data_IF_432757344372
#
_entry.id   IF_432757344372
#
_cell.length_a   1.000
_cell.length_b   1.000
_cell.length_c   1.000
_cell.angle_alpha   90.00
_cell.angle_beta   90.00
_cell.angle_gamma   90.00
#
_symmetry.space_group_name_H-M   'P 1'
#
loop_
_entity.id
_entity.type
_entity.pdbx_description
1 polymer ?
#
# COMPACT_ATOMS: atom_id res chain seq x y z
N UNK A 1 -62.78 -23.39 -13.37
CA UNK A 1 -61.93 -22.54 -13.23
C UNK A 1 -60.25 -22.97 -12.33
N UNK A 2 -60.25 -23.34 -11.21
CA UNK A 2 -59.77 -23.78 -10.46
C UNK A 2 -58.44 -24.99 -10.50
N UNK A 3 -58.73 -25.91 -11.69
CA UNK A 3 -57.53 -26.71 -12.26
C UNK A 3 -57.22 -26.12 -13.50
N UNK A 4 -56.86 -24.95 -14.38
CA UNK A 4 -56.66 -24.42 -14.81
C UNK A 4 -56.08 -23.42 -13.90
N UNK A 5 -55.97 -22.87 -13.24
CA UNK A 5 -55.18 -21.94 -12.30
C UNK A 5 -53.44 -22.86 -11.87
N UNK A 6 -54.48 -24.32 -10.98
CA UNK A 6 -53.37 -24.52 -10.38
C UNK A 6 -52.13 -25.41 -11.82
N UNK A 7 -52.74 -25.67 -12.97
CA UNK A 7 -51.55 -26.22 -13.96
C UNK A 7 -50.97 -25.17 -14.18
N UNK A 8 -51.79 -23.90 -14.56
CA UNK A 8 -50.47 -22.69 -14.80
C UNK A 8 -50.05 -22.31 -14.02
N UNK A 9 -49.85 -22.54 -12.93
CA UNK A 9 -48.71 -22.10 -11.51
C UNK A 9 -47.84 -23.18 -11.63
N UNK A 10 -48.58 -24.83 -11.51
CA UNK A 10 -47.36 -25.88 -11.61
C UNK A 10 -46.10 -25.41 -13.14
N UNK A 11 -46.79 -25.46 -14.18
CA UNK A 11 -45.96 -24.93 -15.44
C UNK A 11 -44.82 -23.55 -15.20
N UNK A 12 -45.16 -22.48 -14.40
CA UNK A 12 -45.25 -21.37 -14.09
C UNK A 12 -43.48 -21.40 -12.85
N UNK A 13 -44.00 -22.41 -11.97
CA UNK A 13 -42.82 -23.00 -10.90
C UNK A 13 -42.03 -23.71 -11.59
N UNK A 14 -42.20 -24.78 -12.64
CA UNK A 14 -41.47 -25.25 -13.44
C UNK A 14 -40.35 -24.83 -14.19
N UNK A 15 -40.91 -24.07 -14.83
CA UNK A 15 -40.25 -22.77 -15.62
C UNK A 15 -39.53 -21.57 -14.95
N UNK A 16 -39.90 -21.53 -13.42
CA UNK A 16 -39.30 -20.76 -12.89
C UNK A 16 -37.97 -21.33 -12.71
N UNK A 17 -38.09 -22.86 -12.07
CA UNK A 17 -37.20 -23.92 -11.18
C UNK A 17 -36.48 -24.45 -12.46
N UNK A 18 -36.31 -24.46 -13.84
CA UNK A 18 -35.56 -24.52 -15.01
C UNK A 18 -34.71 -23.17 -15.25
N UNK A 19 -35.55 -22.28 -15.38
CA UNK A 19 -34.34 -20.70 -15.64
C UNK A 19 -33.94 -20.71 -14.09
N UNK A 20 -33.89 -20.92 -12.73
CA UNK A 20 -33.06 -20.90 -11.81
C UNK A 20 -31.68 -22.41 -11.84
N UNK A 21 -32.24 -23.25 -12.65
CA UNK A 21 -30.84 -24.02 -13.02
C UNK A 21 -30.23 -23.88 -14.12
N UNK A 22 -30.58 -23.00 -14.84
CA UNK A 22 -30.31 -22.92 -16.08
C UNK A 22 -28.71 -21.61 -15.81
N UNK A 23 -29.42 -20.55 -14.78
CA UNK A 23 -29.14 -19.01 -14.94
C UNK A 23 -27.74 -19.71 -13.37
N UNK A 24 -28.16 -20.75 -12.50
CA UNK A 24 -27.09 -20.71 -11.64
C UNK A 24 -26.36 -21.96 -11.97
N UNK A 25 -26.30 -22.85 -13.03
CA UNK A 25 -25.41 -23.66 -13.74
C UNK A 25 -24.86 -22.83 -14.67
N UNK A 26 -25.07 -22.17 -15.50
CA UNK A 26 -24.16 -20.91 -16.36
C UNK A 26 -23.17 -20.12 -15.04
N UNK A 27 -23.84 -19.49 -14.16
CA UNK A 27 -22.83 -18.80 -13.42
C UNK A 27 -21.98 -19.66 -12.71
N UNK A 28 -22.19 -20.50 -11.98
CA UNK A 28 -21.07 -21.61 -11.20
C UNK A 28 -20.23 -21.86 -12.15
N UNK A 29 -20.51 -22.11 -13.60
CA UNK A 29 -19.89 -22.80 -14.57
C UNK A 29 -18.98 -21.09 -14.76
N UNK A 30 -19.37 -20.33 -15.28
CA UNK A 30 -19.03 -18.81 -15.60
C UNK A 30 -17.82 -18.74 -14.58
N UNK A 31 -17.98 -18.67 -13.23
CA UNK A 31 -16.69 -18.91 -11.92
C UNK A 31 -15.97 -19.80 -11.83
N UNK A 32 -15.96 -20.59 -12.59
CA UNK A 32 -14.85 -21.62 -11.98
C UNK A 32 -14.78 -22.31 -13.75
N UNK A 33 -14.77 -21.66 -14.98
CA UNK A 33 -14.06 -21.70 -16.02
C UNK A 33 -12.79 -21.03 -16.38
N UNK A 34 -11.43 -21.60 -17.37
CA UNK A 34 -10.68 -20.98 -17.68
C UNK A 34 -10.99 -19.74 -18.12
N UNK A 35 -10.70 -18.63 -17.31
CA UNK A 35 -10.34 -17.11 -17.83
C UNK A 35 -10.44 -16.73 -19.54
N UNK A 36 -9.71 -18.26 -20.16
CA UNK A 36 -9.50 -17.63 -21.84
C UNK A 36 -10.88 -18.08 -22.55
N UNK A 37 -11.51 -18.67 -21.40
CA UNK A 37 -13.61 -18.86 -22.26
C UNK A 37 -13.87 -18.43 -21.53
N UNK A 38 -13.88 -16.94 -20.63
CA UNK A 38 -14.74 -15.92 -19.86
C UNK A 38 -14.37 -14.61 -20.10
N UNK A 39 -13.47 -14.06 -19.10
CA UNK A 39 -13.54 -12.79 -19.14
C UNK A 39 -12.08 -12.19 -19.94
N UNK A 40 -11.27 -13.25 -20.60
CA UNK A 40 -10.01 -13.17 -21.20
C UNK A 40 -10.55 -13.03 -22.70
N UNK A 41 -11.64 -13.51 -22.85
CA UNK A 41 -12.31 -13.41 -24.33
C UNK A 41 -12.49 -11.70 -24.84
N UNK A 42 -12.34 -11.36 -23.98
CA UNK A 42 -12.57 -9.80 -24.34
C UNK A 42 -10.82 -9.16 -24.43
N UNK A 43 -10.92 -8.58 -25.69
CA UNK A 43 -9.69 -7.76 -25.85
C UNK A 43 -8.84 -6.78 -25.20
N UNK A 44 -10.21 -6.04 -24.47
CA UNK A 44 -9.54 -5.03 -23.11
C UNK A 44 -9.13 -5.61 -22.50
N UNK A 45 -9.35 -7.25 -21.38
CA UNK A 45 -8.60 -7.73 -20.53
C UNK A 45 -7.87 -8.65 -20.96
N UNK A 46 -7.45 -9.39 -22.22
CA UNK A 46 -6.61 -10.07 -22.28
C UNK A 46 -5.15 -9.53 -21.66
N UNK A 47 -4.61 -8.17 -22.57
CA UNK A 47 -3.45 -7.75 -21.57
C UNK A 47 -3.30 -7.94 -19.68
N UNK A 48 -4.51 -7.92 -19.01
CA UNK A 48 -4.08 -8.08 -17.93
C UNK A 48 -4.39 -9.34 -17.46
N UNK A 49 -5.29 -10.37 -17.96
CA UNK A 49 -4.75 -11.72 -17.72
C UNK A 49 -3.32 -12.48 -18.50
N UNK A 50 -2.68 -11.99 -19.72
CA UNK A 50 -1.47 -11.98 -19.65
C UNK A 50 -0.47 -11.65 -18.76
N UNK A 51 -0.08 -10.43 -18.28
CA UNK A 51 0.56 -10.27 -16.92
C UNK A 51 -0.13 -10.90 -15.60
N UNK A 52 -1.35 -11.28 -14.96
CA UNK A 52 -1.60 -12.01 -14.57
C UNK A 52 -1.17 -13.58 -14.49
N UNK A 53 -0.91 -14.39 -15.68
CA UNK A 53 -0.26 -15.57 -15.88
C UNK A 53 1.18 -15.63 -15.66
N UNK A 54 1.61 -14.61 -15.60
CA UNK A 54 3.32 -14.68 -15.65
C UNK A 54 3.70 -14.07 -14.23
N UNK A 55 2.45 -14.12 -13.46
CA UNK A 55 2.40 -13.41 -11.95
C UNK A 55 2.26 -14.59 -11.06
N UNK A 56 2.60 -14.28 -9.47
CA UNK A 56 3.00 -14.89 -8.58
C UNK A 56 1.29 -15.35 -7.95
N UNK A 57 0.46 -15.00 -8.73
CA UNK A 57 -1.03 -15.16 -8.38
C UNK A 57 -1.54 -16.12 -9.49
N UNK A 58 -0.83 -16.03 -10.25
CA UNK A 58 -1.24 -17.16 -11.57
C UNK A 58 -1.56 -18.42 -11.59
N UNK A 59 -1.67 -18.60 -10.28
CA UNK A 59 -2.47 -20.00 -10.11
C UNK A 59 -4.02 -19.72 -9.02
N UNK A 60 -4.20 -18.31 -9.00
CA UNK A 60 -5.38 -18.18 -8.73
C UNK A 60 -6.18 -17.45 -8.88
N UNK A 61 -7.69 -17.98 -8.91
CA UNK A 61 -8.68 -17.39 -10.08
C UNK A 61 -8.99 -15.88 -10.24
N UNK A 62 -9.54 -15.40 -11.11
CA UNK A 62 -8.89 -13.38 -10.98
C UNK A 62 -10.50 -12.94 -9.72
N UNK A 63 -11.42 -14.14 -9.80
CA UNK A 63 -12.78 -13.48 -8.71
C UNK A 63 -12.71 -13.37 -7.15
N UNK A 64 -10.95 -14.50 -7.17
CA UNK A 64 -10.94 -14.11 -6.07
C UNK A 64 -10.30 -12.93 -5.56
N UNK A 65 -10.16 -12.08 -6.30
CA UNK A 65 -9.26 -10.63 -6.06
C UNK A 65 -10.18 -9.62 -7.21
N UNK A 66 -11.19 -9.92 -7.87
CA UNK A 66 -12.26 -8.72 -8.46
C UNK A 66 -13.16 -9.23 -7.91
N UNK A 67 -13.89 -10.47 -7.32
CA UNK A 67 -15.16 -10.62 -6.92
C UNK A 67 -15.92 -10.99 -8.56
N UNK A 68 -17.37 -11.39 -7.98
CA UNK A 68 -18.17 -12.03 -9.03
C UNK A 68 -19.17 -10.64 -9.70
N UNK A 69 -19.59 -11.28 -10.65
CA UNK A 69 -21.14 -9.92 -10.99
C UNK A 69 -21.92 -9.96 -9.99
N UNK A 70 -21.97 -11.40 -8.90
CA UNK A 70 -23.17 -10.87 -7.47
C UNK A 70 -22.27 -10.55 -6.26
N UNK A 71 -20.79 -10.38 -6.51
CA UNK A 71 -20.49 -10.07 -4.98
C UNK A 71 -20.96 -9.19 -4.35
N UNK A 72 -21.04 -7.94 -4.92
CA UNK A 72 -22.13 -6.98 -3.57
C UNK A 72 -23.14 -6.43 -4.17
N UNK A 73 -24.19 -8.33 -4.64
CA UNK A 73 -25.47 -7.75 -5.22
C UNK A 73 -25.63 -6.70 -6.55
N UNK A 74 -26.48 -6.01 -6.83
CA UNK A 74 -26.72 -5.40 -7.65
C UNK A 74 -26.01 -4.31 -8.44
N UNK A 75 -24.76 -3.76 -7.51
CA UNK A 75 -23.97 -3.14 -7.69
C UNK A 75 -22.83 -3.77 -8.53
N UNK A 76 -22.34 -5.02 -8.07
CA UNK A 76 -21.38 -5.54 -9.42
C UNK A 76 -21.94 -6.49 -10.51
N UNK A 77 -22.94 -6.39 -10.17
CA UNK A 77 -24.13 -6.89 -12.02
C UNK A 77 -23.96 -5.76 -12.25
N UNK A 78 -24.66 -4.17 -12.13
CA UNK A 78 -24.71 -3.41 -12.50
C UNK A 78 -23.12 -2.78 -13.17
N UNK A 79 -21.85 -2.80 -12.51
CA UNK A 79 -20.72 -2.98 -12.96
C UNK A 79 -20.61 -3.89 -14.19
N UNK A 80 -20.93 -5.18 -14.13
CA UNK A 80 -20.26 -6.10 -15.08
C UNK A 80 -21.10 -5.85 -16.11
N UNK A 81 -22.62 -5.46 -16.19
CA UNK A 81 -23.45 -5.26 -17.77
C UNK A 81 -23.15 -3.61 -18.23
N UNK A 82 -22.85 -2.68 -17.29
CA UNK A 82 -21.89 -1.82 -17.83
C UNK A 82 -20.61 -1.73 -18.69
N UNK A 83 -20.00 -2.59 -18.11
CA UNK A 83 -18.42 -3.21 -19.38
C UNK A 83 -18.75 -3.54 -20.47
N UNK A 84 -20.20 -4.41 -20.72
CA UNK A 84 -20.47 -4.87 -22.12
C UNK A 84 -21.24 -4.18 -22.71
N UNK A 85 -22.14 -2.96 -22.49
CA UNK A 85 -22.47 -1.79 -22.84
C UNK A 85 -21.81 -1.11 -23.09
N UNK A 86 -20.50 -0.16 -22.56
CA UNK A 86 -19.43 0.91 -22.79
C UNK A 86 -18.64 -0.30 -23.68
N UNK A 87 -18.27 -1.35 -23.75
CA UNK A 87 -16.91 -2.09 -25.13
C UNK A 87 -18.49 -2.26 -26.33
N UNK A 88 -19.45 -1.84 -26.50
CA UNK A 88 -20.29 -2.02 -27.79
C UNK A 88 -20.63 -0.43 -28.18
N UNK A 89 -20.70 0.53 -27.13
CA UNK A 89 -20.77 1.80 -27.75
C UNK A 89 -19.94 2.59 -27.91
N UNK A 90 -19.00 2.71 -27.09
CA UNK A 90 -17.67 3.49 -26.42
C UNK A 90 -16.37 3.26 -26.94
N UNK A 91 -16.35 1.70 -27.32
CA UNK A 91 -15.03 1.23 -27.22
C UNK A 91 -13.83 1.63 -26.83
N UNK A 92 -13.71 1.95 -25.27
CA UNK A 92 -12.62 2.44 -24.48
C UNK A 92 -11.58 2.04 -25.11
N UNK A 93 -10.43 3.11 -24.79
CA UNK A 93 -9.00 2.59 -25.10
C UNK A 93 -8.63 1.70 -23.67
N UNK A 94 -7.31 1.13 -23.51
CA UNK A 94 -6.78 0.14 -22.61
C UNK A 94 -6.67 1.03 -21.59
N UNK A 95 -6.38 2.21 -21.55
CA UNK A 95 -5.71 2.86 -20.40
C UNK A 95 -6.84 3.76 -19.45
N UNK A 96 -7.87 3.80 -20.37
CA UNK A 96 -9.23 4.21 -19.40
C UNK A 96 -9.61 2.97 -19.01
N UNK A 97 -9.47 1.89 -19.18
CA UNK A 97 -10.13 0.69 -18.39
C UNK A 97 -9.23 0.33 -16.68
N UNK A 98 -9.80 0.95 -15.88
CA UNK A 98 -9.16 1.11 -14.48
C UNK A 98 -10.04 0.69 -13.46
N UNK A 99 -9.32 0.09 -11.97
CA UNK A 99 -10.60 -0.14 -11.32
C UNK A 99 -10.94 1.31 -10.26
N UNK A 100 -12.18 1.63 -9.70
CA UNK A 100 -12.16 2.67 -9.04
C UNK A 100 -11.76 2.49 -7.22
N UNK A 101 -11.76 3.03 -6.57
CA UNK A 101 -10.88 3.67 -5.38
C UNK A 101 -11.90 2.66 -4.58
N UNK A 102 -13.04 2.13 -4.98
CA UNK A 102 -14.12 1.34 -4.08
C UNK A 102 -13.73 0.33 -4.59
N UNK A 103 -13.69 -0.29 -5.36
CA UNK A 103 -13.44 -1.68 -6.09
C UNK A 103 -12.00 -1.68 -5.61
N UNK A 104 -10.59 -0.70 -5.30
CA UNK A 104 -9.72 -1.03 -5.11
C UNK A 104 -9.40 -1.75 -3.45
N UNK A 105 -10.55 -0.89 -2.65
CA UNK A 105 -10.68 -1.03 -1.54
C UNK A 105 -11.25 -2.62 -1.20
N UNK A 106 -12.29 -2.59 -2.07
CA UNK A 106 -12.59 -3.95 -1.75
C UNK A 106 -11.99 -5.18 -2.65
N UNK A 107 -10.86 -5.01 -3.10
CA UNK A 107 -9.88 -6.08 -3.55
C UNK A 107 -8.88 -6.30 -2.45
N UNK A 108 -8.58 -5.26 -2.09
CA UNK A 108 -8.09 -5.40 -0.56
C UNK A 108 -8.34 -6.13 0.65
N UNK A 109 -9.77 -6.06 0.78
CA UNK A 109 -10.29 -6.63 1.67
C UNK A 109 -10.36 -8.41 0.93
N UNK A 110 -10.46 -8.41 0.24
CA UNK A 110 -10.12 -9.85 -0.52
C UNK A 110 -8.72 -10.62 -0.28
N UNK A 111 -7.51 -9.54 -0.39
CA UNK A 111 -6.40 -10.00 -0.07
C UNK A 111 -5.99 -10.61 1.51
N UNK A 112 -7.09 -9.94 2.13
CA UNK A 112 -6.70 -10.46 4.01
C UNK A 112 -7.26 -12.09 3.79
N UNK A 113 -8.25 -12.17 2.53
CA UNK A 113 -8.68 -14.16 2.94
C UNK A 113 -7.11 -14.95 2.78
N UNK A 114 -6.15 -14.68 2.34
CA UNK A 114 -4.49 -15.11 2.05
C UNK A 114 -3.30 -14.48 3.61
N UNK A 115 -3.81 -13.10 3.14
CA UNK A 115 -2.47 -11.92 3.80
C UNK A 115 -3.24 -11.56 4.69
N UNK A 116 -3.34 -12.31 6.03
CA UNK A 116 -4.32 -11.81 7.03
C UNK A 116 -3.06 -10.99 8.02
N UNK A 117 -1.86 -11.73 8.15
CA UNK A 117 -0.50 -11.13 9.02
C UNK A 117 -0.24 -10.03 8.37
N UNK A 118 -0.19 -9.54 7.26
CA UNK A 118 0.18 -9.04 6.55
C UNK A 118 -1.00 -7.26 6.71
N UNK A 119 -2.32 -7.80 6.41
CA UNK A 119 -3.13 -7.17 6.99
C UNK A 119 -3.31 -6.50 8.50
N UNK A 120 -3.40 -7.45 9.44
CA UNK A 120 -3.17 -6.69 10.63
C UNK A 120 -1.83 -6.19 10.91
N UNK A 121 -0.60 -6.11 10.54
CA UNK A 121 0.46 -5.42 10.41
C UNK A 121 0.31 -4.06 9.47
N UNK A 122 -0.42 -4.02 8.74
CA UNK A 122 -0.74 -2.81 8.24
C UNK A 122 -1.66 -2.01 9.24
N UNK A 123 -2.58 -2.75 9.25
CA UNK A 123 -3.88 -2.22 10.74
C UNK A 123 -2.98 -1.19 11.52
N UNK A 124 -2.09 -2.20 12.09
CA UNK A 124 -1.43 -1.75 13.76
C UNK A 124 -0.28 -0.79 13.12
N UNK A 125 0.03 -0.05 11.30
CA UNK A 125 0.72 0.94 11.17
C UNK A 125 -0.05 2.51 11.20
N UNK A 126 0.74 3.30 10.93
CA UNK A 126 0.02 4.74 10.64
C UNK A 126 -0.11 4.66 9.04
N UNK A 127 0.18 3.57 7.93
CA UNK A 127 -0.28 3.81 6.85
C UNK A 127 -1.51 3.20 6.78
N UNK A 128 -2.46 2.39 7.79
CA UNK A 128 -4.19 2.38 7.64
C UNK A 128 -4.65 3.73 8.01
N UNK A 129 -4.23 4.73 8.08
CA UNK A 129 -5.05 6.30 8.20
C UNK A 129 -6.15 6.86 7.04
N UNK A 130 -7.25 6.78 7.51
CA UNK A 130 -8.40 7.06 7.24
C UNK A 130 -8.33 8.67 6.28
N UNK A 131 -9.23 8.88 5.53
CA UNK A 131 -9.44 10.92 5.40
C UNK A 131 -9.91 11.41 6.12
N UNK A 132 -10.30 10.83 7.19
CA UNK A 132 -10.49 11.84 8.45
C UNK A 132 -9.56 11.88 9.30
N UNK A 133 -8.52 10.52 9.63
CA UNK A 133 -7.29 10.97 10.09
C UNK A 133 -6.30 11.80 9.96
N UNK A 134 -6.92 11.86 8.39
CA UNK A 134 -5.30 12.68 7.47
C UNK A 134 -6.04 14.35 7.57
N UNK A 135 -7.04 14.55 6.97
CA UNK A 135 -7.78 15.57 6.60
C UNK A 135 -8.41 16.26 8.01
N UNK A 136 -8.93 15.80 8.70
CA UNK A 136 -9.76 16.94 10.20
C UNK A 136 -8.60 16.55 11.32
N UNK A 137 -7.21 16.24 11.09
CA UNK A 137 -6.44 16.68 12.02
C UNK A 137 -6.09 18.34 12.67
N UNK A 138 -6.66 18.47 13.37
CA UNK A 138 -6.88 19.96 14.06
C UNK A 138 -5.67 20.88 14.60
N UNK A 139 -4.22 19.38 14.83
CA UNK A 139 -3.00 20.32 14.86
C UNK A 139 -2.26 20.22 13.56
N UNK A 140 -2.42 19.55 13.08
CA UNK A 140 -1.45 19.51 11.40
C UNK A 140 -2.58 20.57 10.73
N UNK A 141 -3.49 20.75 10.68
CA UNK A 141 -4.15 21.68 10.17
C UNK A 141 -4.02 22.91 10.33
N UNK A 142 -3.92 23.14 11.74
CA UNK A 142 -3.77 24.48 11.66
C UNK A 142 -2.83 25.31 11.59
N UNK A 143 -1.81 24.40 11.42
CA UNK A 143 0.19 25.29 10.90
C UNK A 143 0.09 24.64 9.62
N UNK A 144 -0.50 24.33 8.67
CA UNK A 144 -0.04 23.55 7.67
C UNK A 144 -1.51 23.89 6.47
N UNK A 145 -1.69 24.71 5.54
CA UNK A 145 -3.30 24.78 4.86
C UNK A 145 -3.17 23.31 3.88
N UNK A 146 -4.41 22.56 3.92
CA UNK A 146 -4.62 21.92 3.11
C UNK A 146 -4.34 22.08 1.61
N UNK A 147 -4.02 21.37 0.96
CA UNK A 147 -3.60 21.48 -0.45
C UNK A 147 -3.37 20.01 -1.20
N UNK A 148 -3.53 20.34 -2.75
CA UNK A 148 -3.97 19.02 -3.44
C UNK A 148 -2.40 18.11 -3.63
N UNK A 149 -1.45 18.40 -2.83
CA UNK A 149 -0.30 17.57 -2.40
C UNK A 149 -0.54 16.57 -1.67
N UNK A 150 -1.50 16.87 -0.28
CA UNK A 150 -1.77 16.04 0.12
C UNK A 150 -2.22 14.26 -0.45
N UNK A 151 -3.04 14.96 -1.37
CA UNK A 151 -3.51 13.75 -2.27
C UNK A 151 -2.28 12.83 -2.87
N UNK A 152 -0.89 13.53 -3.08
CA UNK A 152 0.37 12.29 -3.87
C UNK A 152 0.56 11.40 -2.91
N UNK A 153 0.07 11.58 -1.19
CA UNK A 153 0.15 10.27 -0.45
C UNK A 153 -1.17 9.72 0.09
N UNK A 154 -1.62 10.93 0.56
CA UNK A 154 -2.78 10.92 1.62
C UNK A 154 -4.44 10.76 0.64
N UNK A 155 -4.44 10.06 -0.33
CA UNK A 155 -5.47 9.45 -1.68
C UNK A 155 -5.09 8.37 -2.70
N UNK A 156 -4.27 7.65 -2.29
CA UNK A 156 -3.73 7.07 -3.41
C UNK A 156 -4.45 6.76 -4.94
N UNK A 157 -5.45 6.50 -4.71
CA UNK A 157 -6.75 5.91 -5.92
C UNK A 157 -7.82 7.07 -5.66
N UNK A 158 -7.96 8.10 -5.05
CA UNK A 158 -9.24 9.04 -4.85
C UNK A 158 -8.98 9.88 -6.54
N UNK A 159 -9.80 9.62 -7.17
CA UNK A 159 -10.18 10.59 -8.69
C UNK A 159 -10.28 12.26 -8.26
N UNK A 160 -10.96 12.65 -7.42
CA UNK A 160 -11.56 13.84 -7.13
C UNK A 160 -10.02 14.66 -6.36
N UNK A 161 -10.53 15.99 -6.00
CA UNK A 161 -9.23 17.12 -5.45
C UNK A 161 -9.63 17.49 -3.90
N UNK A 162 -8.75 17.82 -2.90
CA UNK A 162 -8.73 18.52 -1.54
C UNK A 162 -10.42 19.25 -1.50
N UNK A 163 -10.30 19.99 -2.62
CA UNK A 163 -12.11 20.73 -2.93
C UNK A 163 -12.85 19.80 -2.75
N UNK A 164 -13.34 18.71 -2.82
CA UNK A 164 -13.45 17.94 -3.02
C UNK A 164 -14.49 17.04 -2.10
N UNK A 165 -13.15 16.96 -0.97
CA UNK A 165 -13.01 16.01 -0.05
C UNK A 165 -13.56 16.31 1.44
N UNK A 166 -13.10 18.08 1.77
CA UNK A 166 -13.11 18.50 2.77
C UNK A 166 -13.17 20.08 2.37
N UNK A 167 -13.51 20.84 3.54
CA UNK A 167 -14.34 21.99 3.60
C UNK A 167 -13.64 22.35 5.03
N UNK A 168 -13.60 23.96 5.31
CA UNK A 168 -12.76 24.41 4.45
C UNK A 168 -11.24 24.26 4.54
N UNK A 169 -10.79 24.96 3.19
CA UNK A 169 -9.55 24.73 2.90
C UNK A 169 -8.91 26.22 3.69
N UNK A 170 -8.35 25.85 5.27
CA UNK A 170 -7.94 27.09 5.81
C UNK A 170 -7.44 26.50 6.83
N UNK A 171 -6.47 27.33 7.47
CA UNK A 171 -6.02 26.46 8.86
C UNK A 171 -6.70 27.09 9.99
N UNK A 172 -7.64 27.54 10.01
CA UNK A 172 -8.73 28.47 10.93
C UNK A 172 -9.73 27.33 11.78
N UNK A 173 -9.87 26.05 10.71
CA UNK A 173 -11.15 25.41 10.74
C UNK A 173 -12.67 25.71 11.43
N UNK A 174 -13.36 24.48 11.43
CA UNK A 174 -13.45 23.49 11.72
C UNK A 174 -13.35 23.15 10.59
N UNK A 175 -12.37 22.00 10.32
CA UNK A 175 -12.56 21.29 9.07
C UNK A 175 -13.81 19.87 9.13
N UNK A 176 -14.32 19.60 8.31
CA UNK A 176 -15.51 18.67 7.90
C UNK A 176 -15.05 18.17 6.57
N UNK A 177 -15.20 16.72 6.51
CA UNK A 177 -15.51 15.84 4.94
C UNK A 177 -16.92 16.27 4.69
N UNK A 178 -16.65 16.49 3.32
CA UNK A 178 -17.84 16.63 2.00
C UNK A 178 -18.89 15.61 1.79
N UNK A 179 -18.26 14.37 1.98
CA UNK A 179 -18.97 13.27 1.96
C UNK A 179 -18.40 12.21 3.08
N UNK A 180 -19.45 12.22 3.85
CA UNK A 180 -18.79 11.63 5.17
C UNK A 180 -19.07 10.03 5.49
N UNK A 181 -19.58 9.52 4.02
CA UNK A 181 -18.99 8.14 3.70
C UNK A 181 -18.00 7.48 3.62
N UNK A 182 -17.15 9.00 3.13
CA UNK A 182 -15.96 8.02 2.86
C UNK A 182 -14.57 8.97 3.91
N UNK A 183 -15.12 9.06 5.16
CA UNK A 183 -14.23 9.25 6.01
C UNK A 183 -13.38 8.52 6.87
N UNK A 184 -13.87 7.13 6.55
CA UNK A 184 -12.80 6.11 7.18
C UNK A 184 -12.38 5.51 6.20
N UNK A 185 -12.82 5.29 4.85
CA UNK A 185 -11.74 4.81 3.41
C UNK A 185 -10.38 5.20 4.18
N UNK A 186 -9.59 4.25 3.92
CA UNK A 186 -7.97 4.11 3.96
C UNK A 186 -7.68 5.00 2.55
N UNK A 187 -6.77 5.85 3.05
CA UNK A 187 -5.86 6.67 2.06
C UNK A 187 -4.76 5.99 0.93
N UNK A 188 -4.38 4.84 1.75
CA UNK A 188 -3.00 4.29 1.60
C UNK A 188 -3.14 2.88 1.67
N UNK A 189 -4.06 2.12 0.74
CA UNK A 189 -4.44 0.63 0.58
C UNK A 189 -3.15 -0.02 0.21
N UNK A 190 -2.99 -1.06 0.19
CA UNK A 190 -1.91 -2.26 -0.26
C UNK A 190 -1.62 -1.90 -1.54
N UNK A 191 -2.25 -1.79 -2.25
CA UNK A 191 -2.07 -1.83 -3.59
C UNK A 191 -1.20 -0.16 -4.00
N UNK A 192 -1.31 0.90 -3.30
CA UNK A 192 -0.40 1.92 -3.41
C UNK A 192 0.86 1.11 -3.35
N UNK A 193 1.73 0.18 -2.57
CA UNK A 193 2.80 -0.06 -2.79
C UNK A 193 2.88 -1.46 -3.66
N UNK A 194 1.69 -2.48 -3.84
CA UNK A 194 1.91 -3.94 -4.35
C UNK A 194 1.66 -3.99 -5.85
N UNK A 195 2.21 -3.77 -6.88
CA UNK A 195 1.79 -4.47 -8.30
C UNK A 195 0.92 -5.98 -8.16
N UNK A 196 0.29 -5.78 -8.51
CA UNK A 196 -0.40 -7.87 -7.91
C UNK A 196 -0.19 -8.23 -9.06
N UNK A 197 0.03 -7.96 -10.93
CA UNK A 197 -0.10 -8.61 -11.77
C UNK A 197 1.33 -8.19 -12.38
N UNK A 198 2.63 -8.22 -11.22
CA UNK A 198 3.73 -7.79 -11.61
C UNK A 198 4.53 -9.79 -11.77
N UNK A 199 5.52 -9.60 -12.80
CA UNK A 199 6.08 -11.15 -12.98
C UNK A 199 6.69 -11.08 -11.88
N UNK A 200 6.29 -12.82 -11.57
CA UNK A 200 6.63 -14.21 -10.35
C UNK A 200 6.43 -15.09 -10.76
N UNK A 201 7.17 -15.71 -9.67
CA UNK A 201 6.52 -17.27 -9.07
C UNK A 201 5.59 -17.37 -8.27
N UNK A 202 4.67 -18.53 -8.64
CA UNK A 202 3.76 -18.82 -7.33
C UNK A 202 4.96 -19.68 -6.31
N UNK A 203 4.29 -19.32 -4.94
CA UNK A 203 4.98 -20.27 -3.94
C UNK A 203 4.76 -21.70 -4.23
N UNK A 204 5.87 -22.18 -3.81
CA UNK A 204 5.91 -23.53 -3.59
C UNK A 204 6.43 -24.29 -3.11
N UNK A 205 6.39 -25.27 -2.73
CA UNK A 205 6.93 -26.37 -0.91
C UNK A 205 8.13 -26.52 -1.48
N UNK A 206 8.86 -26.65 -0.85
CA UNK A 206 10.25 -26.80 -1.31
C UNK A 206 10.68 -28.33 -1.23
N UNK A 207 11.75 -28.85 -1.87
CA UNK A 207 11.80 -29.90 -2.26
C UNK A 207 12.48 -31.06 -0.84
N UNK A 208 11.67 -31.88 -0.15
CA UNK A 208 12.43 -32.57 0.83
C UNK A 208 12.89 -33.35 0.69
N UNK A 209 13.10 -33.99 -0.06
CA UNK A 209 14.43 -35.25 -1.11
C UNK A 209 15.86 -34.66 -0.04
N UNK A 210 16.36 -33.47 -0.32
CA UNK A 210 17.80 -32.46 0.16
C UNK A 210 16.85 -31.98 1.14
N UNK A 211 16.86 -31.85 2.71
CA UNK A 211 16.54 -30.86 3.37
C UNK A 211 17.47 -29.70 4.09
N UNK A 212 18.79 -30.22 3.60
CA UNK A 212 20.41 -29.21 3.69
C UNK A 212 20.08 -28.48 2.68
N UNK A 213 19.61 -28.24 1.09
CA UNK A 213 19.36 -27.46 0.60
C UNK A 213 18.05 -26.71 0.56
N UNK A 214 17.36 -27.10 1.27
CA UNK A 214 16.12 -25.88 1.67
C UNK A 214 17.00 -24.22 2.16
N UNK A 215 17.44 -24.54 2.88
CA UNK A 215 17.98 -23.66 3.58
C UNK A 215 18.62 -22.53 2.58
N UNK A 216 19.74 -23.44 1.56
CA UNK A 216 20.63 -22.60 0.74
C UNK A 216 19.97 -22.21 -0.32
N UNK A 217 19.33 -22.73 -0.94
CA UNK A 217 18.38 -22.91 -2.35
C UNK A 217 17.47 -21.59 -2.24
N UNK A 218 17.12 -21.15 -1.60
CA UNK A 218 15.81 -19.98 -1.79
C UNK A 218 16.34 -19.15 -2.48
N UNK A 219 15.75 -19.12 -3.90
CA UNK A 219 15.72 -18.05 -4.61
C UNK A 219 15.25 -16.69 -3.77
N UNK A 220 15.83 -15.33 -4.00
CA UNK A 220 14.80 -14.11 -3.67
C UNK A 220 13.70 -13.92 -4.49
N UNK A 221 12.51 -13.90 -3.89
CA UNK A 221 11.29 -13.49 -4.71
C UNK A 221 11.01 -12.65 -4.85
N UNK A 222 11.11 -12.22 -6.23
CA UNK A 222 10.47 -11.02 -6.92
C UNK A 222 9.60 -10.82 -6.14
N UNK A 223 9.42 -9.54 -5.28
CA UNK A 223 8.52 -8.78 -4.25
C UNK A 223 7.59 -7.83 -5.58
N UNK A 224 6.25 -8.47 -5.31
CA UNK A 224 5.38 -7.78 -6.55
C UNK A 224 5.12 -5.97 -6.05
N UNK A 225 6.30 -5.52 -5.56
CA UNK A 225 6.49 -4.17 -4.92
C UNK A 225 6.40 -2.82 -6.11
N UNK A 226 5.61 -1.78 -5.94
CA UNK A 226 6.04 -0.55 -6.59
C UNK A 226 5.31 0.66 -6.56
N UNK A 227 5.45 1.67 -6.63
CA UNK A 227 5.12 2.54 -6.31
C UNK A 227 3.47 3.17 -7.14
N UNK A 228 2.49 3.08 -6.68
CA UNK A 228 1.46 3.55 -7.36
C UNK A 228 1.34 5.22 -7.96
N UNK A 229 1.52 5.58 -8.50
CA UNK A 229 1.67 7.20 -8.48
C UNK A 229 0.24 7.72 -9.37
N UNK A 230 -0.49 8.27 -8.38
CA UNK A 230 -1.63 8.84 -8.47
C UNK A 230 -1.75 9.69 -10.05
N UNK A 231 -0.93 10.17 -10.43
CA UNK A 231 -1.30 11.46 -11.13
C UNK A 231 -0.82 10.99 -12.51
N UNK A 232 -0.15 9.62 -12.85
CA UNK A 232 0.11 8.81 -13.95
C UNK A 232 -0.59 7.21 -13.75
N UNK A 233 -1.55 7.10 -12.90
CA UNK A 233 -2.55 6.26 -12.62
C UNK A 233 -1.69 5.09 -13.06
N UNK A 234 -0.67 4.94 -12.82
CA UNK A 234 0.10 3.05 -12.78
C UNK A 234 1.20 3.32 -11.72
N UNK A 235 1.57 2.24 -11.87
CA UNK A 235 2.32 1.13 -10.73
C UNK A 235 4.11 1.46 -11.94
N UNK A 236 5.05 1.85 -10.88
CA UNK A 236 6.28 2.22 -11.07
C UNK A 236 7.49 1.13 -11.03
N UNK A 237 8.35 0.63 -10.91
CA UNK A 237 9.18 -0.71 -10.80
C UNK A 237 10.24 0.03 -9.73
N UNK A 238 9.95 -0.25 -8.63
CA UNK A 238 11.26 -0.07 -7.57
C UNK A 238 12.36 0.01 -8.19
N UNK A 239 13.03 -0.24 -9.59
CA UNK A 239 14.55 -0.32 -10.12
C UNK A 239 14.51 0.93 -10.86
N UNK A 240 12.71 1.53 -11.35
CA UNK A 240 13.39 2.69 -12.03
C UNK A 240 12.98 3.70 -10.73
N UNK A 241 12.44 3.74 -9.63
CA UNK A 241 12.33 5.13 -8.89
C UNK A 241 13.71 5.72 -8.64
N UNK A 242 14.12 7.05 -8.96
CA UNK A 242 14.99 7.73 -8.56
C UNK A 242 15.34 7.65 -7.46
N UNK A 243 17.07 7.75 -6.85
CA UNK A 243 17.13 8.08 -5.56
C UNK A 243 17.54 9.45 -5.78
N UNK A 244 16.84 9.92 -4.29
CA UNK A 244 16.85 11.46 -3.67
C UNK A 244 18.02 11.92 -3.68
N UNK A 245 18.51 13.11 -4.25
CA UNK A 245 19.79 13.88 -3.44
C UNK A 245 18.95 14.11 -1.89
N UNK A 246 19.90 13.86 -1.11
CA UNK A 246 19.35 14.29 0.27
C UNK A 246 20.51 15.03 1.06
N UNK A 247 20.50 15.97 1.78
CA UNK A 247 21.81 16.78 2.15
C UNK A 247 21.61 16.83 3.28
N UNK A 248 22.89 17.03 4.22
CA UNK A 248 22.90 17.27 5.79
C UNK A 248 23.59 18.14 5.52
N UNK A 249 23.44 19.76 5.98
CA UNK A 249 24.16 20.74 5.69
C UNK A 249 24.17 20.77 4.51
N UNK A 250 25.18 20.64 3.85
CA UNK A 250 26.58 21.07 2.69
C UNK A 250 26.44 19.93 2.30
N UNK A 251 26.70 18.52 2.99
CA UNK A 251 26.98 17.66 2.25
C UNK A 251 25.85 16.43 2.05
N UNK A 252 26.15 15.59 0.73
CA UNK A 252 25.39 14.58 0.64
C UNK A 252 25.38 13.26 1.31
N UNK A 253 23.96 13.51 1.98
CA UNK A 253 24.13 12.12 2.37
C UNK A 253 24.11 10.89 1.78
N UNK A 254 24.80 9.85 2.16
CA UNK A 254 24.42 8.56 1.66
C UNK A 254 23.68 7.75 1.79
N UNK A 255 23.18 7.43 0.21
CA UNK A 255 22.03 6.34 0.48
C UNK A 255 22.15 4.99 0.35
N UNK A 256 20.98 4.10 1.50
CA UNK A 256 21.25 3.00 1.08
C UNK A 256 21.03 2.22 -0.37
N UNK A 257 21.87 1.40 -0.93
CA UNK A 257 21.28 0.37 -2.24
C UNK A 257 20.13 -0.51 -1.63
N UNK A 258 18.91 -0.06 -1.57
CA UNK A 258 17.79 -1.19 -1.32
C UNK A 258 16.92 -0.03 -1.89
N UNK A 259 16.23 -0.82 -3.06
CA UNK A 259 15.10 -0.06 -4.19
C UNK A 259 13.90 0.04 -2.87
N UNK A 260 13.69 -0.70 -1.88
CA UNK A 260 12.24 -0.59 -0.89
C UNK A 260 12.71 0.98 -0.09
N UNK A 261 14.08 1.49 0.04
CA UNK A 261 14.28 2.76 0.46
C UNK A 261 13.69 4.01 -0.36
N UNK A 262 14.07 3.68 -1.85
CA UNK A 262 13.46 4.76 -2.83
C UNK A 262 11.87 4.77 -3.42
N UNK A 263 11.60 3.69 -2.54
CA UNK A 263 9.98 3.69 -1.83
C UNK A 263 9.12 4.37 -1.25
N UNK A 264 10.19 4.23 0.13
CA UNK A 264 9.65 4.52 1.60
C UNK A 264 9.87 6.67 1.61
N UNK A 265 10.94 7.32 0.68
CA UNK A 265 10.83 8.70 0.57
C UNK A 265 10.79 9.38 -0.22
N UNK A 266 9.43 8.43 -1.04
CA UNK A 266 8.41 9.43 -2.55
C UNK A 266 7.32 9.86 -1.09
N UNK A 267 7.10 9.37 0.22
CA UNK A 267 5.82 9.75 1.29
C UNK A 267 6.88 10.37 1.94
N UNK A 268 8.33 9.46 2.66
CA UNK A 268 8.54 9.86 3.86
C UNK A 268 10.08 11.05 3.82
N UNK A 269 9.39 12.13 2.38
CA UNK A 269 10.58 12.84 2.02
C UNK A 269 10.86 13.97 2.36
N UNK A 270 12.05 15.05 2.46
CA UNK A 270 12.42 16.08 2.94
C UNK A 270 11.90 17.27 2.24
N UNK A 271 12.12 18.67 2.71
CA UNK A 271 11.07 19.47 2.14
C UNK A 271 11.72 19.69 0.55
N UNK A 272 11.08 20.89 -0.05
CA UNK A 272 11.45 21.33 -1.28
C UNK A 272 13.26 21.64 -1.35
N UNK A 273 13.83 21.75 0.00
CA UNK A 273 15.27 21.91 0.08
C UNK A 273 16.10 20.70 0.04
N UNK A 274 15.85 20.15 0.17
CA UNK A 274 16.24 18.54 -0.04
C UNK A 274 17.19 18.12 1.63
N UNK A 275 16.70 19.11 2.23
CA UNK A 275 17.81 18.80 3.75
C UNK A 275 16.87 18.01 4.44
N UNK A 276 17.88 16.88 5.25
CA UNK A 276 17.15 15.85 6.30
C UNK A 276 17.04 16.98 7.38
N UNK A 277 15.76 15.93 7.46
CA UNK A 277 14.83 16.35 9.01
C UNK A 277 13.93 17.68 9.00
N UNK A 278 14.47 18.35 7.68
CA UNK A 278 12.89 19.46 7.39
C UNK A 278 11.58 19.41 7.26
N UNK A 279 11.26 17.81 6.87
CA UNK A 279 9.46 17.41 6.69
C UNK A 279 9.27 16.20 7.60
N UNK A 280 8.60 15.60 7.10
CA UNK A 280 8.07 13.88 7.32
C UNK A 280 9.47 12.78 6.96
N UNK A 281 10.47 13.36 6.90
CA UNK A 281 11.62 12.84 6.59
C UNK A 281 12.22 11.71 7.65
N UNK A 282 12.84 10.73 7.61
CA UNK A 282 13.14 9.99 8.51
C UNK A 282 14.63 9.09 8.05
N UNK A 283 15.20 10.17 7.15
CA UNK A 283 16.10 9.65 6.24
C UNK A 283 17.61 9.85 7.60
N UNK A 284 18.22 8.50 7.57
CA UNK A 284 19.34 8.35 8.60
C UNK A 284 20.35 9.39 8.24
N UNK A 285 21.10 9.78 9.47
CA UNK A 285 22.32 10.40 8.84
C UNK A 285 23.29 10.17 10.57
N UNK A 286 24.11 11.02 10.67
CA UNK A 286 25.35 10.45 11.56
C UNK A 286 25.24 9.17 11.52
N UNK A 287 25.12 8.47 13.03
CA UNK A 287 25.80 6.90 13.32
C UNK A 287 24.87 5.73 12.33
N UNK A 288 23.56 6.78 12.17
CA UNK A 288 22.57 5.11 10.99
C UNK A 288 22.79 5.61 9.25
N UNK A 289 23.53 6.66 9.04
CA UNK A 289 24.00 7.20 7.58
C UNK A 289 24.31 5.84 6.46
N UNK A 290 23.57 5.94 5.53
CA UNK A 290 23.36 4.77 4.75
C UNK A 290 22.61 3.51 5.18
N UNK A 291 21.86 3.48 6.02
CA UNK A 291 21.03 2.59 6.77
C UNK A 291 19.71 2.43 5.90
N UNK A 292 19.39 1.26 5.89
CA UNK A 292 17.76 1.10 4.61
C UNK A 292 16.96 1.31 6.51
N UNK A 293 15.65 1.55 5.81
CA UNK A 293 14.92 2.01 6.57
C UNK A 293 14.37 0.69 7.10
N UNK A 294 14.13 -0.61 6.43
CA UNK A 294 14.11 -1.81 6.44
C UNK A 294 14.96 -2.62 7.47
N UNK A 295 16.25 -2.09 8.01
CA UNK A 295 16.87 -2.66 8.57
C UNK A 295 16.43 -2.71 10.02
N UNK A 296 15.46 -1.28 10.42
CA UNK A 296 15.37 -0.64 11.96
C UNK A 296 13.51 -1.02 12.19
N UNK A 297 13.05 -0.95 10.41
CA UNK A 297 11.30 -1.18 10.28
C UNK A 297 10.91 -2.59 9.98
N UNK A 298 10.19 -3.39 10.39
CA UNK A 298 9.54 -4.62 10.14
C UNK A 298 8.14 -3.95 8.83
N UNK A 299 8.53 -5.00 7.66
CA UNK A 299 7.48 -4.77 6.82
C UNK A 299 6.08 -4.46 7.06
N UNK A 300 5.25 -3.93 6.47
CA UNK A 300 3.70 -3.70 6.51
C UNK A 300 3.35 -3.15 8.09
N UNK A 301 4.01 -2.81 9.33
CA UNK A 301 3.57 -2.33 10.32
C UNK A 301 4.45 -1.34 10.98
N UNK A 302 5.89 -1.16 10.22
CA UNK A 302 6.83 -0.34 10.55
C UNK A 302 7.38 -0.18 11.61
N UNK A 303 6.86 -1.55 12.81
CA UNK A 303 6.93 -1.71 13.87
C UNK A 303 8.87 -1.69 14.01
N UNK A 304 9.47 -0.73 14.53
CA UNK A 304 10.71 -0.73 15.15
C UNK A 304 11.57 -1.85 16.10
N UNK A 305 10.61 -1.93 17.12
CA UNK A 305 11.21 -1.90 18.39
C UNK A 305 11.63 -3.59 18.29
N UNK A 306 13.24 -3.57 18.92
CA UNK A 306 14.01 -4.70 19.18
C UNK A 306 14.70 -5.21 17.64
N UNK A 307 15.02 -3.87 16.81
CA UNK A 307 16.49 -4.04 15.65
C UNK A 307 17.57 -3.69 16.57
N UNK A 308 17.64 -2.99 17.06
CA UNK A 308 19.29 -2.67 17.62
C UNK A 308 19.88 -4.09 17.55
N UNK A 309 18.90 -5.11 18.59
CA UNK A 309 19.42 -6.14 18.58
C UNK A 309 20.15 -7.00 16.97
N UNK A 310 19.68 -6.76 16.56
CA UNK A 310 20.21 -7.32 14.76
C UNK A 310 21.43 -6.89 14.72
N UNK A 311 22.08 -5.78 14.94
CA UNK A 311 23.13 -4.77 14.56
C UNK A 311 24.07 -4.69 16.27
N UNK A 312 23.63 -4.48 17.15
CA UNK A 312 23.91 -4.41 18.45
C UNK A 312 23.81 -5.19 19.75
N UNK A 313 25.12 -5.55 20.29
CA UNK A 313 24.79 -6.94 21.26
C UNK A 313 24.62 -5.81 22.69
N UNK A 314 24.79 -6.31 23.70
CA UNK A 314 24.63 -6.13 25.20
C UNK A 314 25.59 -4.58 25.32
N UNK A 315 26.76 -4.46 24.55
CA UNK A 315 27.44 -3.03 24.26
C UNK A 315 27.45 -2.65 22.89
N UNK A 316 27.98 -1.93 22.37
CA UNK A 316 28.03 -1.16 21.21
C UNK A 316 29.50 -1.45 20.98
N UNK A 317 29.58 -2.51 19.89
CA UNK A 317 31.40 -2.20 19.31
C UNK A 317 32.54 -1.17 19.32
N UNK A 318 31.80 -0.17 18.91
CA UNK A 318 32.49 1.44 19.13
C UNK A 318 32.41 2.08 20.49
N UNK A 319 31.12 2.15 21.24
CA UNK A 319 31.07 2.81 21.90
C UNK A 319 31.37 2.25 23.42
N UNK A 320 31.05 0.73 23.18
CA UNK A 320 31.09 0.31 24.99
C UNK A 320 29.87 0.09 25.79
N UNK A 321 28.52 1.29 25.11
CA UNK A 321 27.53 1.61 25.72
C UNK A 321 26.14 0.67 25.45
N UNK A 322 25.45 0.53 25.99
CA UNK A 322 24.40 -0.27 25.67
C UNK A 322 23.02 0.85 24.82
N UNK A 323 23.17 1.04 23.76
CA UNK A 323 22.19 1.90 22.83
C UNK A 323 20.92 1.96 22.87
N UNK A 324 20.10 0.83 23.56
CA UNK A 324 18.84 0.72 23.74
C UNK A 324 18.58 1.62 25.08
N UNK A 325 19.42 2.29 25.84
CA UNK A 325 19.17 2.82 26.75
C UNK A 325 19.54 4.58 26.65
N UNK A 326 20.10 4.87 25.48
CA UNK A 326 20.65 6.02 25.26
C UNK A 326 19.10 7.15 24.98
N UNK A 327 19.43 8.16 25.39
CA UNK A 327 18.46 9.12 25.47
C UNK A 327 18.35 9.38 23.83
N UNK A 328 17.54 9.00 23.27
CA UNK A 328 16.97 8.82 21.71
C UNK A 328 15.54 8.74 21.97
N UNK A 329 15.21 8.83 20.33
CA UNK A 329 13.51 8.89 20.27
C UNK A 329 13.22 7.08 20.12
N UNK A 330 14.04 6.36 19.95
CA UNK A 330 13.84 4.70 20.38
C UNK A 330 13.53 4.53 21.74
N UNK A 331 14.26 5.43 22.60
CA UNK A 331 13.90 5.10 24.34
C UNK A 331 12.76 6.03 24.50
N UNK A 332 12.83 7.10 24.08
CA UNK A 332 11.52 8.27 24.71
C UNK A 332 11.29 9.08 23.54
N UNK A 333 10.00 8.66 22.85
CA UNK A 333 9.32 9.56 21.94
C UNK A 333 9.56 11.30 22.01
N UNK A 334 9.79 12.10 22.84
CA UNK A 334 10.11 13.52 23.74
C UNK A 334 11.55 13.36 23.75
N UNK A 335 12.61 12.44 23.41
CA UNK A 335 13.87 12.88 23.73
C UNK A 335 14.59 13.91 22.42
N UNK A 336 15.51 14.69 23.09
CA UNK A 336 15.77 16.05 21.97
C UNK A 336 16.67 15.11 20.67
N UNK A 337 16.97 14.14 20.91
CA UNK A 337 18.15 13.54 19.94
C UNK A 337 17.20 12.00 19.31
N UNK A 338 16.90 12.74 17.75
CA UNK A 338 16.07 11.67 17.25
C UNK A 338 17.47 10.74 17.12
N UNK A 339 16.96 9.40 16.82
CA UNK A 339 17.50 7.86 16.46
C UNK A 339 17.51 8.08 15.34
N UNK A 340 16.85 8.56 14.15
CA UNK A 340 17.35 8.88 12.96
C UNK A 340 18.60 9.92 12.40
N UNK A 341 18.48 10.75 13.07
CA UNK A 341 20.23 11.41 12.93
C UNK A 341 21.31 12.18 14.31
N UNK A 342 20.80 11.20 15.43
CA UNK A 342 21.70 11.25 16.18
C UNK A 342 23.35 11.00 15.85
N UNK A 343 24.24 11.88 16.41
CA UNK A 343 25.59 11.89 15.76
C UNK A 343 26.11 11.36 17.44
N UNK A 344 27.81 10.91 17.22
CA UNK A 344 28.28 10.89 18.59
C UNK A 344 28.06 12.07 19.28
N UNK A 345 29.01 13.21 19.04
CA UNK A 345 28.23 14.40 20.05
C UNK A 345 26.93 14.25 20.34
N UNK A 346 25.90 13.53 20.20
CA UNK A 346 24.59 14.34 20.99
C UNK A 346 24.78 13.42 22.31
N UNK A 347 25.55 12.82 22.73
CA UNK A 347 25.44 11.55 23.47
C UNK A 347 26.93 11.16 23.91
N UNK A 348 28.23 11.86 23.71
CA UNK A 348 29.55 11.68 24.13
C UNK A 348 29.86 13.57 24.86
N UNK A 349 30.09 13.82 25.71
CA UNK A 349 30.59 14.83 26.32
C UNK A 349 31.57 15.59 25.87
N UNK A 350 32.40 14.88 25.47
CA UNK A 350 34.08 14.82 24.71
C UNK A 350 34.39 15.99 23.31
N UNK A 351 33.26 15.63 22.89
CA UNK A 351 32.76 16.68 21.65
C UNK A 351 32.06 17.67 21.95
N UNK A 352 31.80 18.32 23.10
CA UNK A 352 31.09 19.80 23.22
C UNK A 352 31.89 20.35 24.09
N UNK A 353 32.79 20.43 24.12
CA UNK A 353 34.26 21.39 24.52
C UNK A 353 35.68 21.75 23.81
N UNK A 354 35.07 22.09 22.46
CA UNK A 354 36.13 22.39 21.49
C UNK A 354 35.79 23.99 21.07
N UNK A 355 34.65 24.09 21.10
CA UNK A 355 34.24 25.69 20.98
C UNK A 355 33.52 26.68 21.72
N UNK A 356 33.81 27.32 22.95
CA UNK A 356 33.10 28.35 23.79
C UNK A 356 34.02 28.91 24.86
N UNK A 357 35.56 28.86 24.98
CA UNK A 357 35.26 30.12 26.06
C UNK A 357 34.29 30.92 25.54
N UNK A 358 33.39 31.78 26.58
CA UNK A 358 33.25 32.74 26.93
C UNK A 358 32.31 32.49 28.36
N UNK A 359 32.37 33.05 29.51
CA UNK A 359 32.05 34.18 30.41
C UNK A 359 31.11 33.54 31.53
N UNK A 360 31.19 33.59 32.88
CA UNK A 360 31.99 33.83 33.75
C UNK A 360 32.35 32.87 35.06
#
# INVERSE_FOLDING_TARGET
MKNNIFRNVIILLLILFVVLIVFGGSYTYWNAANPEKTCASCHEISPSHQTWASSAHSQITCFKCHGTALSNGLHSFSEKANMVFTHVKSAPHRDEIRMSEEQILETMQRCKGCHENEYSNWIASGHSASYSHIFLDEKHNATEQLNFDCLRCHGMFYAGTTYDLVEPISVEGPWKMKDESRADLATIPCMACHKIHSRGMPSVRPDYANPGYIFYGRVVQNNSIGLYVRNEEIHFDLANLPTPVILNDTDTVQTPNDPVYRLCVQCHAPSVRHQAGSSDDKTPTGVHEGISCRACHEPHSNFQRNSCDKCHGDKSKNCKLDVRTMNTTYISPESPNNIHRVACQDCHDDGRNSSKSVKQ
#
